data_IF_291649296298
#
_entry.id   IF_291649296298
#
_cell.length_a   1.000
_cell.length_b   1.000
_cell.length_c   1.000
_cell.angle_alpha   90.00
_cell.angle_beta   90.00
_cell.angle_gamma   90.00
#
_symmetry.space_group_name_H-M   'P 1'
#
loop_
_entity.id
_entity.type
_entity.pdbx_description
1 polymer ?
#
# COMPACT_ATOMS: atom_id res chain seq x y z
N UNK A 1 22.31 1.70 -3.20
CA UNK A 1 20.78 0.91 -4.18
C UNK A 1 20.56 -0.21 -3.39
N UNK A 2 21.24 -0.71 -2.17
CA UNK A 2 20.49 -1.97 -0.99
C UNK A 2 19.59 -1.42 -0.49
N UNK A 3 19.96 -0.40 0.55
CA UNK A 3 18.81 -0.06 2.00
C UNK A 3 17.69 0.55 1.20
N UNK A 4 16.89 1.11 0.10
CA UNK A 4 16.10 1.61 -0.14
C UNK A 4 15.00 0.64 -0.53
N UNK A 5 14.87 -0.27 -1.01
CA UNK A 5 14.75 -1.27 -1.39
C UNK A 5 14.26 -2.17 -0.24
N UNK A 6 15.33 -2.46 0.57
CA UNK A 6 14.68 -3.39 1.85
C UNK A 6 13.72 -2.52 2.90
N UNK A 7 13.64 -0.57 3.04
CA UNK A 7 13.00 -0.13 3.70
C UNK A 7 11.12 -0.02 2.72
N UNK A 8 10.88 -0.24 1.84
CA UNK A 8 9.85 -0.37 0.86
C UNK A 8 9.33 -2.13 1.08
N UNK A 9 9.84 -3.25 1.25
CA UNK A 9 9.53 -4.38 1.81
C UNK A 9 9.63 -4.06 2.46
N UNK A 10 9.77 -3.73 3.88
CA UNK A 10 9.21 -3.77 5.09
C UNK A 10 8.11 -3.13 5.51
N UNK A 11 7.55 -1.62 4.49
CA UNK A 11 6.50 -1.24 4.61
C UNK A 11 5.32 -1.52 4.05
N UNK A 12 5.74 -2.67 2.80
CA UNK A 12 4.98 -3.72 2.31
C UNK A 12 4.51 -5.06 3.19
N UNK A 13 5.10 -5.52 4.39
CA UNK A 13 5.11 -6.26 5.34
C UNK A 13 4.28 -5.61 6.49
N UNK A 14 4.60 -4.79 6.51
CA UNK A 14 3.50 -3.97 8.09
C UNK A 14 2.54 -3.75 7.21
N UNK A 15 1.91 -3.15 5.93
CA UNK A 15 0.54 -2.58 5.06
C UNK A 15 -0.24 -4.39 5.41
N UNK A 16 0.44 -5.28 4.86
CA UNK A 16 -0.15 -6.39 5.00
C UNK A 16 -0.04 -7.19 6.08
N UNK A 17 0.35 -7.12 7.73
CA UNK A 17 0.20 -7.40 9.02
C UNK A 17 -1.01 -6.92 9.09
N UNK A 18 -0.94 -5.57 8.98
CA UNK A 18 -1.81 -4.50 9.45
C UNK A 18 -3.29 -5.52 9.13
N UNK A 19 -3.31 -5.68 7.81
CA UNK A 19 -4.72 -6.32 6.59
C UNK A 19 -5.18 -7.98 7.27
N UNK A 20 -3.90 -8.41 7.36
CA UNK A 20 -4.36 -9.82 8.01
C UNK A 20 -5.00 -9.55 9.59
N UNK A 21 -4.76 -8.32 10.52
CA UNK A 21 -5.21 -8.32 11.71
C UNK A 21 -6.40 -7.88 11.54
N UNK A 22 -6.55 -7.17 10.32
CA UNK A 22 -7.93 -6.41 10.25
C UNK A 22 -8.99 -7.66 10.50
N UNK A 23 -8.64 -8.51 9.03
CA UNK A 23 -9.38 -9.77 9.04
C UNK A 23 -10.11 -10.31 9.73
N UNK A 24 -8.42 -10.94 10.72
CA UNK A 24 -8.97 -11.75 11.77
C UNK A 24 -9.47 -11.31 12.99
N UNK A 25 -9.42 -9.93 13.10
CA UNK A 25 -10.51 -9.66 14.43
C UNK A 25 -11.74 -9.14 14.57
N UNK A 26 -12.61 -9.30 12.95
CA UNK A 26 -14.16 -9.42 12.79
C UNK A 26 -14.58 -9.89 13.44
N UNK A 27 -15.53 -9.15 14.58
CA UNK A 27 -16.06 -9.99 15.74
C UNK A 27 -17.36 -10.62 15.15
N UNK A 28 -17.08 -11.82 16.06
CA UNK A 28 -18.22 -12.54 15.51
C UNK A 28 -20.09 -12.33 16.46
N UNK A 29 -19.85 -11.52 17.53
CA UNK A 29 -21.36 -11.19 18.07
C UNK A 29 -22.15 -10.31 17.07
N UNK A 30 -23.36 -10.47 17.45
CA UNK A 30 -24.43 -9.84 16.43
C UNK A 30 -24.61 -8.84 17.20
N UNK A 31 -23.75 -7.88 17.76
CA UNK A 31 -23.83 -6.91 18.73
C UNK A 31 -23.47 -5.60 17.64
N UNK A 32 -24.68 -4.90 17.90
CA UNK A 32 -24.54 -3.32 16.36
C UNK A 32 -23.38 -2.29 17.09
N UNK A 33 -23.27 -2.40 18.54
CA UNK A 33 -22.21 -1.53 18.50
C UNK A 33 -20.39 -1.91 18.35
N UNK A 34 -20.60 -3.52 18.48
CA UNK A 34 -19.02 -3.57 18.66
C UNK A 34 -19.13 -3.57 17.29
N UNK A 35 -19.73 -4.04 15.94
CA UNK A 35 -19.65 -4.39 14.84
C UNK A 35 -19.34 -2.78 14.22
N UNK A 36 -20.42 -1.78 14.58
CA UNK A 36 -19.86 -0.23 13.84
C UNK A 36 -18.49 0.33 14.31
N UNK A 37 -17.71 -0.09 15.90
CA UNK A 37 -16.92 0.35 16.52
C UNK A 37 -15.51 -0.70 15.35
N UNK A 38 -15.76 -1.84 15.32
CA UNK A 38 -14.89 -2.59 14.37
C UNK A 38 -14.73 -2.62 12.56
N UNK A 39 -16.03 -1.84 12.10
CA UNK A 39 -16.04 -0.88 10.80
C UNK A 39 -15.52 0.13 11.06
N UNK A 40 -15.74 1.30 12.21
CA UNK A 40 -15.15 2.22 11.81
C UNK A 40 -13.47 2.08 11.81
N UNK A 41 -13.11 1.18 12.56
CA UNK A 41 -11.44 0.97 12.51
C UNK A 41 -11.51 0.18 11.53
N UNK A 42 -11.83 -0.50 10.74
CA UNK A 42 -10.95 -0.84 9.74
C UNK A 42 -11.12 -0.07 8.46
N UNK A 43 -12.39 0.99 8.43
CA UNK A 43 -12.54 1.76 7.76
C UNK A 43 -11.00 2.68 7.67
N UNK A 44 -10.96 2.90 8.53
CA UNK A 44 -9.56 4.28 8.74
C UNK A 44 -8.32 3.14 8.58
N UNK A 45 -8.21 2.17 9.04
CA UNK A 45 -6.87 1.33 8.38
C UNK A 45 -6.95 0.76 6.66
N UNK A 46 -7.73 1.00 6.10
CA UNK A 46 -8.11 1.19 4.80
C UNK A 46 -7.59 2.18 4.16
N UNK A 47 -7.83 3.17 4.49
CA UNK A 47 -8.15 4.48 4.36
C UNK A 47 -6.37 5.11 4.53
N UNK A 48 -5.73 4.38 5.01
CA UNK A 48 -4.28 4.45 5.61
C UNK A 48 -2.92 3.30 4.88
N UNK A 49 -3.92 2.63 4.70
CA UNK A 49 -3.40 1.24 3.45
C UNK A 49 -3.06 2.10 1.76
N UNK A 50 -4.50 2.72 1.36
CA UNK A 50 -4.76 3.51 -0.01
C UNK A 50 -3.62 4.39 0.21
N UNK A 51 -3.00 4.92 1.45
CA UNK A 51 -2.27 6.17 1.60
C UNK A 51 -0.98 5.36 1.10
N UNK A 52 -0.32 4.38 1.98
CA UNK A 52 0.73 3.74 2.08
C UNK A 52 1.55 2.82 0.39
N UNK A 53 0.07 2.52 -0.26
CA UNK A 53 -0.24 2.14 -1.58
C UNK A 53 0.61 2.72 -2.38
N UNK A 54 -0.36 3.99 -2.59
CA UNK A 54 0.09 5.37 -3.30
C UNK A 54 1.74 5.37 -2.97
N UNK A 55 2.42 5.71 -2.13
CA UNK A 55 3.21 6.17 -1.84
C UNK A 55 4.73 4.96 -2.15
N UNK A 56 3.94 3.93 -1.74
CA UNK A 56 5.23 2.75 -2.60
C UNK A 56 5.11 2.85 -4.23
N UNK A 57 3.45 3.17 -4.99
CA UNK A 57 3.86 3.16 -6.41
C UNK A 57 4.29 4.34 -6.79
N UNK A 58 4.08 5.81 -5.98
CA UNK A 58 5.01 6.39 -6.48
C UNK A 58 6.66 6.59 -6.28
N UNK A 59 7.32 5.73 -5.74
CA UNK A 59 8.18 5.71 -5.03
C UNK A 59 8.97 4.74 -6.68
N UNK A 60 8.28 3.53 -6.50
CA UNK A 60 8.58 2.86 -7.97
C UNK A 60 8.45 3.57 -9.35
N UNK A 61 7.67 4.08 -9.62
CA UNK A 61 7.66 5.30 -10.60
C UNK A 61 8.38 6.06 -10.90
N UNK A 62 9.39 6.63 -9.92
CA UNK A 62 10.71 7.89 -9.52
C UNK A 62 11.87 6.70 -10.51
N UNK A 63 11.76 5.51 -9.88
CA UNK A 63 12.69 4.33 -10.19
C UNK A 63 12.14 4.15 -11.81
N UNK A 64 11.20 4.16 -12.50
CA UNK A 64 11.22 3.20 -14.05
C UNK A 64 11.84 4.58 -15.05
N UNK A 65 12.81 3.93 -15.56
CA UNK A 65 13.12 4.30 -16.54
C UNK A 65 12.88 5.36 -17.38
N UNK A 66 13.08 6.66 -17.94
CA UNK A 66 12.35 7.77 -18.71
C UNK A 66 12.28 6.89 -19.91
N UNK A 67 11.24 5.83 -20.80
CA UNK A 67 10.78 5.24 -21.73
C UNK A 67 12.06 5.92 -22.70
N UNK A 68 12.88 5.04 -23.49
CA UNK A 68 13.73 5.16 -24.14
C UNK A 68 13.56 6.35 -25.02
N UNK A 69 13.83 7.48 -24.92
CA UNK A 69 13.88 8.70 -26.01
C UNK A 69 14.41 8.75 -26.91
N UNK A 70 15.51 7.48 -27.33
CA UNK A 70 16.58 7.67 -28.72
C UNK A 70 15.89 6.85 -30.02
N UNK A 71 14.71 6.51 -29.74
CA UNK A 71 14.24 6.09 -30.93
C UNK A 71 13.28 6.72 -32.02
N UNK A 72 13.75 7.62 -31.77
CA UNK A 72 12.60 8.68 -33.26
C UNK A 72 13.10 9.86 -33.53
N UNK A 73 14.35 10.26 -33.65
CA UNK A 73 14.80 11.66 -33.59
C UNK A 73 16.72 11.58 -34.76
N UNK A 74 16.97 10.39 -35.21
CA UNK A 74 17.84 10.45 -36.15
C UNK A 74 17.53 10.87 -37.97
N UNK A 75 17.97 11.31 -38.12
CA UNK A 75 17.35 12.19 -39.86
C UNK A 75 17.81 11.21 -40.78
N UNK A 76 16.88 10.91 -41.95
CA UNK A 76 17.24 10.08 -42.65
C UNK A 76 18.19 10.62 -43.71
#
# INVERSE_FOLDING_TARGET
>A
MPKEFEKEIEKLDEVYSEMVEAIMNKPESQDYEISRIYFENVAARLNNWVAVVKEVKYELEKRQPLGDLSADNRPA
#
